data_IF_492393384974
#
_entry.id   IF_492393384974
#
_cell.length_a   1.000
_cell.length_b   1.000
_cell.length_c   1.000
_cell.angle_alpha   90.00
_cell.angle_beta   90.00
_cell.angle_gamma   90.00
#
_symmetry.space_group_name_H-M   'P 1'
#
loop_
_entity.id
_entity.type
_entity.pdbx_description
1 polymer ?
#
# COMPACT_ATOMS: atom_id res chain seq x y z
N UNK A 1 -10.03 -16.96 -13.33
CA UNK A 1 -9.09 -15.72 -13.80
C UNK A 1 -8.32 -16.00 -13.11
N UNK A 2 -6.70 -15.68 -13.75
CA UNK A 2 -5.53 -15.94 -12.97
C UNK A 2 -5.45 -14.71 -11.99
N UNK A 3 -5.00 -14.96 -10.83
CA UNK A 3 -4.49 -13.78 -9.76
C UNK A 3 -4.00 -12.72 -10.23
N UNK A 4 -3.77 -11.37 -9.91
CA UNK A 4 -2.82 -10.41 -10.24
C UNK A 4 -3.06 -9.82 -8.88
N UNK A 5 -1.49 -8.59 -9.18
CA UNK A 5 -1.70 -7.25 -8.44
C UNK A 5 -1.91 -6.27 -8.86
N UNK A 6 -2.34 -5.09 -8.32
CA UNK A 6 -2.87 -3.84 -8.72
C UNK A 6 -1.95 -2.82 -7.91
N UNK A 7 -0.94 -2.67 -8.57
CA UNK A 7 -0.34 -1.77 -7.69
C UNK A 7 -0.91 -0.36 -7.53
N UNK A 8 -0.93 0.50 -6.73
CA UNK A 8 -1.52 1.60 -6.72
C UNK A 8 -0.72 3.04 -5.68
N UNK A 9 -0.92 3.95 -5.62
CA UNK A 9 -0.62 5.19 -5.08
C UNK A 9 -1.52 6.20 -5.83
N UNK A 10 -1.73 7.24 -4.54
CA UNK A 10 -2.94 8.26 -4.34
C UNK A 10 -1.75 9.88 -4.07
N UNK A 11 -1.93 10.47 -4.94
CA UNK A 11 -1.83 12.16 -4.33
C UNK A 11 -3.21 12.64 -4.06
N UNK A 12 -3.07 13.64 -2.88
CA UNK A 12 -4.32 13.96 -2.12
C UNK A 12 -4.27 15.70 -1.98
N UNK A 13 -6.02 16.08 -1.92
CA UNK A 13 -5.58 17.28 -1.04
C UNK A 13 -5.11 17.61 0.33
N UNK A 14 -4.53 16.62 1.27
CA UNK A 14 -3.86 16.51 2.47
C UNK A 14 -3.58 15.15 3.17
N UNK A 15 -3.59 15.36 4.04
CA UNK A 15 -2.64 14.31 4.78
C UNK A 15 -4.11 13.42 5.84
N UNK A 16 -5.35 13.63 5.63
CA UNK A 16 -6.18 13.03 6.48
C UNK A 16 -7.20 12.49 5.33
N UNK A 17 -7.65 11.67 5.47
CA UNK A 17 -7.84 10.30 4.12
C UNK A 17 -9.32 10.53 4.62
N UNK A 18 -10.12 10.79 5.76
CA UNK A 18 -11.71 11.56 6.41
C UNK A 18 -12.42 12.59 5.43
N UNK A 19 -11.19 13.49 5.51
CA UNK A 19 -11.69 14.67 5.04
C UNK A 19 -11.32 15.25 3.45
N UNK A 20 -9.80 15.06 3.56
CA UNK A 20 -8.95 14.91 2.08
C UNK A 20 -9.80 14.25 0.96
N UNK A 21 -9.53 14.88 0.02
CA UNK A 21 -9.85 14.17 -1.49
C UNK A 21 -8.60 13.55 -2.32
N UNK A 22 -9.21 12.15 -3.44
CA UNK A 22 -8.07 12.25 -4.09
C UNK A 22 -7.86 13.81 -5.19
N UNK A 23 -6.55 13.62 -5.55
CA UNK A 23 -6.27 14.58 -6.83
C UNK A 23 -5.47 13.78 -8.15
N UNK A 24 -4.84 12.86 -7.55
CA UNK A 24 -4.34 11.76 -8.58
C UNK A 24 -4.31 10.44 -8.19
N UNK A 25 -4.44 9.27 -8.76
CA UNK A 25 -4.44 8.11 -8.67
C UNK A 25 -3.46 7.43 -9.95
N UNK A 26 -2.29 6.86 -9.77
CA UNK A 26 -1.87 5.96 -10.70
C UNK A 26 -1.94 4.32 -10.30
N UNK A 27 -2.08 3.40 -11.08
CA UNK A 27 -2.00 2.10 -10.88
C UNK A 27 -1.82 1.15 -11.91
N UNK A 28 -0.70 0.29 -11.42
CA UNK A 28 -0.44 -0.67 -12.75
C UNK A 28 -0.78 -2.41 -12.04
N UNK A 29 -0.91 -3.15 -13.10
CA UNK A 29 -1.51 -4.24 -12.72
C UNK A 29 -0.32 -5.50 -13.07
N UNK A 30 0.09 -6.12 -12.38
CA UNK A 30 0.99 -6.88 -12.99
C UNK A 30 0.35 -8.61 -12.20
N UNK A 31 1.25 -9.81 -13.37
CA UNK A 31 0.87 -10.97 -12.27
C UNK A 31 1.58 -10.85 -10.98
N UNK A 32 1.33 -12.41 -10.80
CA UNK A 32 2.16 -12.64 -9.40
C UNK A 32 3.83 -12.84 -9.52
N UNK A 33 4.26 -13.07 -11.10
CA UNK A 33 5.69 -12.42 -11.39
C UNK A 33 5.77 -11.51 -11.20
N UNK A 34 5.43 -10.27 -11.01
CA UNK A 34 5.70 -8.72 -11.03
C UNK A 34 5.99 -8.62 -12.46
N UNK A 35 5.61 -9.22 -13.55
CA UNK A 35 5.68 -8.72 -15.12
C UNK A 35 4.07 -7.47 -15.29
N UNK A 36 4.16 -6.27 -15.87
CA UNK A 36 2.71 -5.41 -16.33
C UNK A 36 1.95 -6.20 -16.69
N UNK A 37 0.77 -6.40 -16.68
CA UNK A 37 -0.61 -6.79 -17.65
C UNK A 37 -1.14 -5.44 -18.18
N UNK A 38 -1.31 -5.01 -19.29
CA UNK A 38 -1.90 -3.78 -19.85
C UNK A 38 -1.16 -2.58 -19.65
N UNK A 39 -1.98 -1.55 -19.50
CA UNK A 39 -2.07 -0.18 -19.89
C UNK A 39 -1.78 0.21 -18.30
N UNK A 40 -0.61 0.60 -17.48
CA UNK A 40 -1.16 1.82 -16.40
C UNK A 40 -2.32 2.40 -16.32
N UNK A 41 -2.83 2.61 -15.22
CA UNK A 41 -3.99 3.60 -14.97
C UNK A 41 -3.32 4.87 -14.45
N UNK A 42 -3.54 5.91 -15.23
CA UNK A 42 -3.22 6.95 -14.39
C UNK A 42 -4.44 8.52 -14.45
N UNK A 43 -5.04 8.72 -13.14
CA UNK A 43 -6.33 9.47 -13.60
C UNK A 43 -6.04 10.63 -12.14
N UNK A 44 -6.30 11.50 -12.97
CA UNK A 44 -6.54 13.33 -12.02
C UNK A 44 -7.97 13.14 -11.25
N UNK A 45 -8.40 13.74 -10.41
CA UNK A 45 -9.43 14.04 -9.60
C UNK A 45 -9.74 15.26 -9.54
N UNK A 46 -10.83 15.88 -10.16
CA UNK A 46 -11.01 17.45 -9.52
C UNK A 46 -11.97 17.13 -8.36
N UNK A 47 -11.24 18.32 -7.36
CA UNK A 47 -12.34 17.93 -6.20
C UNK A 47 -13.58 19.00 -6.46
N UNK A 48 -14.86 19.29 -5.57
CA UNK A 48 -15.62 20.15 -5.98
C UNK A 48 -15.18 21.56 -5.46
N UNK A 49 -15.82 22.18 -5.97
CA UNK A 49 -15.45 23.73 -5.79
C UNK A 49 -15.36 24.09 -4.41
N UNK A 50 -15.86 23.44 -3.31
CA UNK A 50 -15.52 24.20 -1.71
C UNK A 50 -14.47 23.04 -1.39
N UNK A 51 -14.01 22.25 -2.15
CA UNK A 51 -12.75 21.99 -1.36
C UNK A 51 -11.38 22.72 -2.54
N UNK A 52 -10.35 22.78 -1.66
CA UNK A 52 -9.14 23.42 -1.96
C UNK A 52 -7.85 22.52 -1.55
N UNK A 53 -6.79 22.16 -2.67
CA UNK A 53 -5.60 21.48 -1.97
C UNK A 53 -4.95 22.43 -1.22
N UNK A 54 -4.33 21.42 -0.08
CA UNK A 54 -3.08 21.92 0.84
C UNK A 54 -2.30 22.88 -0.21
N UNK A 55 -1.55 23.53 -0.06
CA UNK A 55 -0.37 24.84 -0.49
C UNK A 55 0.44 23.71 -0.44
N UNK A 56 0.51 23.11 0.35
CA UNK A 56 1.89 21.90 0.45
C UNK A 56 1.91 20.86 -0.24
N UNK A 57 0.58 20.38 -0.28
CA UNK A 57 -0.12 18.98 -1.32
C UNK A 57 0.82 19.49 -3.03
N UNK A 58 -0.20 20.99 -3.27
CA UNK A 58 0.52 20.97 -4.60
C UNK A 58 1.76 21.61 -4.87
N UNK A 59 2.52 21.62 -3.91
CA UNK A 59 4.03 21.96 -3.93
C UNK A 59 5.16 21.09 -4.09
N UNK A 60 4.18 19.84 -3.30
CA UNK A 60 4.97 18.60 -3.03
C UNK A 60 4.73 17.93 -4.30
N UNK A 61 3.21 17.45 -4.75
CA UNK A 61 2.96 17.14 -5.95
C UNK A 61 3.42 17.42 -7.36
N UNK A 62 3.30 18.91 -6.96
CA UNK A 62 2.91 19.87 -8.56
C UNK A 62 1.45 19.71 -9.21
N UNK A 63 0.50 19.10 -8.22
CA UNK A 63 -0.85 18.97 -8.51
C UNK A 63 -1.54 20.32 -8.38
N UNK A 64 -1.70 21.71 -9.28
CA UNK A 64 -2.32 22.61 -9.23
C UNK A 64 -3.94 22.59 -9.28
N UNK A 65 -4.78 23.15 -8.86
CA UNK A 65 -6.15 23.27 -9.49
C UNK A 65 -6.55 23.72 -10.41
N UNK A 66 -5.51 24.43 -11.03
CA UNK A 66 -5.71 25.04 -13.00
C UNK A 66 -5.67 23.46 -13.48
N UNK A 67 -4.32 22.45 -13.02
CA UNK A 67 -4.35 21.17 -13.91
C UNK A 67 -5.50 20.29 -13.36
N UNK A 68 -5.97 20.00 -12.07
CA UNK A 68 -7.07 19.46 -12.42
C UNK A 68 -8.19 19.89 -13.30
N UNK A 69 -8.73 21.09 -12.93
CA UNK A 69 -9.65 21.49 -14.16
C UNK A 69 -9.65 21.42 -15.53
N UNK A 70 -8.34 21.30 -15.92
CA UNK A 70 -8.01 20.49 -17.14
C UNK A 70 -8.28 19.18 -17.35
N UNK A 71 -7.73 18.94 -16.88
CA UNK A 71 -7.52 17.12 -17.01
C UNK A 71 -8.33 16.21 -15.87
N UNK A 72 -8.77 16.86 -15.15
CA UNK A 72 -9.47 15.96 -13.51
C UNK A 72 -11.21 15.22 -13.95
N UNK A 73 -11.14 14.52 -13.50
CA UNK A 73 -12.41 13.63 -13.28
C UNK A 73 -13.85 14.42 -12.74
N UNK A 74 -14.84 13.81 -12.52
CA UNK A 74 -15.56 14.28 -11.46
C UNK A 74 -14.84 13.22 -10.09
N UNK A 75 -14.92 13.27 -9.09
CA UNK A 75 -14.58 11.90 -8.25
C UNK A 75 -15.51 10.54 -8.12
N UNK A 76 -17.03 10.98 -8.86
CA UNK A 76 -17.95 10.08 -9.13
C UNK A 76 -17.55 9.07 -10.35
N UNK A 77 -16.98 9.88 -11.20
CA UNK A 77 -16.00 8.81 -12.58
C UNK A 77 -14.64 8.42 -12.42
N UNK A 78 -13.69 9.26 -11.55
CA UNK A 78 -13.01 8.79 -11.24
C UNK A 78 -12.81 7.44 -10.09
N UNK A 79 -13.86 7.57 -9.35
CA UNK A 79 -14.05 6.59 -8.96
C UNK A 79 -14.63 5.22 -9.17
N UNK A 80 -15.25 5.46 -9.98
CA UNK A 80 -16.04 4.63 -11.08
C UNK A 80 -14.73 3.39 -11.86
N UNK A 81 -13.84 4.28 -12.52
CA UNK A 81 -13.00 3.67 -12.91
C UNK A 81 -11.74 2.94 -11.83
N UNK A 82 -11.89 3.58 -11.27
CA UNK A 82 -10.75 2.83 -10.20
C UNK A 82 -11.33 1.70 -9.25
N UNK A 83 -12.84 1.88 -9.14
CA UNK A 83 -13.69 0.82 -8.48
C UNK A 83 -13.15 -0.48 -9.29
N UNK A 84 -13.81 -0.29 -10.94
CA UNK A 84 -13.96 -1.36 -11.61
C UNK A 84 -12.61 -2.13 -11.82
N UNK A 85 -11.25 -1.43 -11.45
CA UNK A 85 -10.37 -2.52 -11.87
C UNK A 85 -9.94 -2.98 -10.39
N UNK A 86 -10.21 -2.45 -9.31
CA UNK A 86 -9.73 -2.87 -7.86
C UNK A 86 -11.07 -3.99 -7.95
N UNK A 87 -11.92 -4.33 -8.28
CA UNK A 87 -12.72 -5.27 -8.04
C UNK A 87 -12.61 -6.08 -9.18
N UNK A 88 -11.69 -6.11 -9.81
CA UNK A 88 -11.59 -7.56 -10.63
C UNK A 88 -11.15 -8.99 -9.52
N UNK A 89 -11.98 -10.09 -10.02
CA UNK A 89 -11.72 -11.08 -9.10
C UNK A 89 -10.20 -11.55 -9.40
N UNK A 90 -9.77 -11.93 -7.99
CA UNK A 90 -8.25 -12.23 -7.83
C UNK A 90 -7.58 -11.09 -8.01
N UNK A 91 -7.54 -10.10 -7.69
CA UNK A 91 -7.14 -8.86 -7.53
C UNK A 91 -6.77 -8.71 -6.30
N UNK A 92 -5.27 -8.28 -6.23
CA UNK A 92 -4.58 -8.23 -4.47
C UNK A 92 -4.32 -6.91 -4.82
N UNK A 93 -4.79 -6.13 -3.89
CA UNK A 93 -4.77 -4.53 -4.01
C UNK A 93 -3.27 -4.40 -3.06
N UNK A 94 -2.37 -3.69 -3.80
CA UNK A 94 -0.95 -3.43 -2.79
C UNK A 94 -0.37 -2.27 -3.51
N UNK A 95 0.38 -1.31 -2.40
CA UNK A 95 1.41 -0.30 -2.48
C UNK A 95 2.07 -0.06 -1.59
N UNK A 96 2.91 1.07 -1.09
CA UNK A 96 3.57 1.55 -0.13
C UNK A 96 3.28 2.23 0.94
N UNK A 97 3.08 1.59 1.85
CA UNK A 97 2.62 1.89 3.02
C UNK A 97 0.84 2.19 2.77
N UNK A 98 0.27 1.55 2.21
CA UNK A 98 -0.71 2.14 1.69
C UNK A 98 -2.01 1.38 2.40
N UNK A 99 -1.92 0.57 3.51
CA UNK A 99 -3.08 -0.01 4.16
C UNK A 99 -3.46 1.06 5.31
N UNK A 100 -2.52 1.89 6.00
CA UNK A 100 -2.71 3.20 6.31
C UNK A 100 -3.31 4.73 6.03
N UNK A 101 -2.76 4.36 4.41
CA UNK A 101 -3.08 5.69 3.75
C UNK A 101 -4.38 5.52 2.83
N UNK A 102 -3.34 5.19 1.60
CA UNK A 102 -4.40 4.81 0.44
C UNK A 102 -5.54 4.07 0.13
N UNK A 103 -5.75 2.66 1.58
CA UNK A 103 -6.82 2.05 1.62
C UNK A 103 -7.81 3.08 2.49
N UNK A 104 -7.78 4.14 3.15
CA UNK A 104 -8.78 4.54 3.40
C UNK A 104 -8.97 5.94 2.63
N UNK A 105 -8.31 6.22 2.68
CA UNK A 105 -8.80 7.48 1.09
C UNK A 105 -9.75 6.52 -0.37
N UNK A 106 -9.06 5.39 -0.34
CA UNK A 106 -10.02 4.43 -1.18
C UNK A 106 -11.61 4.10 -0.50
N UNK A 107 -11.29 4.28 0.76
CA UNK A 107 -12.78 3.46 1.29
C UNK A 107 -13.80 4.83 1.72
N UNK A 108 -12.93 6.15 2.13
CA UNK A 108 -13.78 6.88 2.10
C UNK A 108 -14.63 7.69 1.15
N UNK A 109 -13.40 7.19 -0.14
CA UNK A 109 -13.88 8.22 -1.73
C UNK A 109 -14.82 7.23 -2.36
N UNK A 110 -14.80 5.96 -1.62
CA UNK A 110 -16.12 4.80 -2.41
C UNK A 110 -17.42 5.14 -1.52
N UNK A 111 -17.24 5.30 -0.36
CA UNK A 111 -18.50 5.70 0.60
C UNK A 111 -19.17 6.51 -0.11
N UNK A 112 -18.69 7.86 -0.27
CA UNK A 112 -19.04 8.97 -0.84
C UNK A 112 -19.42 9.24 -1.70
N UNK A 113 -19.02 7.92 -3.09
CA UNK A 113 -19.71 7.81 -4.33
C UNK A 113 -20.72 6.76 -4.27
N UNK A 114 -21.21 6.30 -3.08
CA UNK A 114 -22.28 5.40 -2.42
C UNK A 114 -21.59 3.93 -3.13
N UNK A 115 -20.36 3.54 -3.73
CA UNK A 115 -20.20 2.09 -3.28
C UNK A 115 -19.89 1.55 -2.12
N UNK A 116 -19.75 -0.23 -2.41
CA UNK A 116 -19.31 -0.65 -0.75
C UNK A 116 -17.64 -0.41 -0.60
N UNK A 117 -17.45 0.25 0.61
CA UNK A 117 -16.19 1.05 0.75
C UNK A 117 -15.52 -0.72 1.02
N UNK A 118 -15.69 -1.84 1.38
CA UNK A 118 -15.13 -2.91 1.67
C UNK A 118 -14.82 -3.91 0.27
N UNK A 119 -15.91 -4.01 0.05
CA UNK A 119 -16.31 -5.06 -1.10
C UNK A 119 -14.64 -5.70 -1.78
N UNK A 120 -14.25 -4.78 -2.60
CA UNK A 120 -13.02 -4.94 -3.31
C UNK A 120 -11.43 -5.38 -2.54
N UNK A 121 -12.10 -5.59 -1.34
CA UNK A 121 -10.96 -6.26 -0.10
C UNK A 121 -11.10 -7.67 -0.17
N UNK A 122 -12.44 -8.27 -0.19
CA UNK A 122 -12.63 -9.72 -0.36
C UNK A 122 -13.40 -10.27 -1.32
N UNK A 123 -13.89 -9.43 -2.08
CA UNK A 123 -15.02 -10.44 -2.40
C UNK A 123 -14.80 -10.77 -4.03
N UNK A 124 -14.54 -11.41 -4.31
CA UNK A 124 -13.88 -12.41 -5.84
C UNK A 124 -12.78 -13.02 -5.22
N UNK A 125 -12.89 -13.12 -4.12
CA UNK A 125 -11.27 -14.10 -3.72
C UNK A 125 -9.81 -12.67 -3.86
N UNK A 126 -10.63 -11.61 -3.93
CA UNK A 126 -9.68 -10.39 -3.62
C UNK A 126 -8.87 -10.26 -2.20
N UNK A 127 -8.03 -9.32 -2.33
CA UNK A 127 -7.22 -9.55 -1.10
C UNK A 127 -6.10 -8.07 -0.85
N UNK A 128 -5.69 -7.53 0.30
CA UNK A 128 -4.87 -6.29 0.18
C UNK A 128 -3.41 -6.94 0.67
N UNK A 129 -2.21 -5.97 0.01
CA UNK A 129 -1.01 -6.38 0.85
C UNK A 129 -0.36 -5.38 1.00
N UNK A 130 0.43 -4.77 1.66
CA UNK A 130 1.18 -3.53 1.89
C UNK A 130 2.67 -4.25 1.94
N UNK A 131 3.63 -3.32 1.08
CA UNK A 131 5.31 -3.58 0.29
C UNK A 131 6.34 -3.32 1.92
N UNK A 132 5.42 -2.23 2.49
CA UNK A 132 6.28 -1.62 3.76
C UNK A 132 6.46 -2.86 4.63
N UNK A 133 5.37 -3.56 4.89
CA UNK A 133 5.49 -4.73 5.94
C UNK A 133 6.17 -5.59 5.80
N UNK A 134 6.35 -5.82 4.22
CA UNK A 134 7.54 -7.36 3.56
C UNK A 134 8.60 -5.98 4.13
N UNK A 135 9.05 -5.14 3.38
CA UNK A 135 10.60 -4.15 3.85
C UNK A 135 10.75 -4.53 5.55
N UNK A 136 10.19 -4.05 5.92
CA UNK A 136 10.14 -4.56 7.90
C UNK A 136 10.49 -5.91 8.06
N UNK A 137 9.91 -6.63 7.71
CA UNK A 137 10.15 -7.74 7.43
C UNK A 137 11.57 -8.53 7.41
N UNK A 138 11.51 -8.14 6.07
CA UNK A 138 13.22 -8.19 5.56
C UNK A 138 14.51 -7.69 6.51
N UNK A 139 14.26 -6.53 6.76
CA UNK A 139 14.80 -5.80 7.54
C UNK A 139 15.19 -6.65 9.09
N UNK A 140 13.98 -6.76 9.43
CA UNK A 140 14.47 -7.45 10.63
C UNK A 140 14.64 -8.93 10.81
N UNK A 141 14.70 -9.76 10.13
CA UNK A 141 14.81 -11.44 9.70
C UNK A 141 15.71 -11.43 8.59
N UNK A 142 16.11 -11.19 7.57
CA UNK A 142 16.61 -11.03 6.43
C UNK A 142 17.23 -10.19 5.53
N UNK A 143 18.15 -9.63 5.92
CA UNK A 143 18.65 -8.17 5.82
C UNK A 143 19.74 -8.24 4.89
N UNK A 144 20.35 -8.86 4.10
CA UNK A 144 21.14 -9.36 3.03
C UNK A 144 20.74 -9.54 2.16
N UNK A 145 21.19 -8.41 0.89
CA UNK A 145 21.12 -8.40 -0.86
C UNK A 145 20.65 -7.26 -0.55
N UNK A 146 19.84 -6.35 0.68
CA UNK A 146 19.25 -5.34 0.52
C UNK A 146 20.43 -3.85 0.86
N UNK A 147 20.29 -3.02 0.55
CA UNK A 147 21.15 -1.79 1.40
C UNK A 147 20.19 -1.28 1.96
N UNK A 148 20.39 -0.72 2.99
CA UNK A 148 19.40 -0.35 4.10
C UNK A 148 20.00 0.93 4.23
N UNK A 149 19.16 2.60 3.72
CA UNK A 149 19.55 3.57 3.93
C UNK A 149 19.35 4.28 5.99
N UNK A 150 20.31 4.80 6.00
CA UNK A 150 20.09 5.63 8.00
C UNK A 150 19.95 6.62 7.89
N UNK A 151 19.03 7.10 8.18
CA UNK A 151 18.57 8.24 8.88
C UNK A 151 18.78 8.50 10.42
N UNK A 152 19.47 9.92 10.48
CA UNK A 152 19.95 9.83 12.32
C UNK A 152 20.02 8.23 13.09
N UNK A 153 20.80 8.10 12.32
CA UNK A 153 21.39 6.27 12.54
C UNK A 153 20.00 5.12 13.24
N UNK A 154 19.28 5.66 12.23
CA UNK A 154 18.20 4.62 12.52
C UNK A 154 18.17 4.22 11.05
N UNK A 155 17.50 3.27 10.54
CA UNK A 155 16.95 2.72 9.49
C UNK A 155 15.84 3.91 8.36
N UNK A 156 15.93 3.75 7.27
CA UNK A 156 15.48 4.64 6.72
C UNK A 156 14.07 3.77 5.81
N UNK A 157 12.65 3.59 5.77
CA UNK A 157 12.12 3.26 4.71
C UNK A 157 11.00 3.57 4.27
N UNK A 158 11.62 5.14 4.13
CA UNK A 158 11.15 6.15 3.00
C UNK A 158 11.05 5.29 1.78
N UNK A 159 10.43 5.80 0.54
CA UNK A 159 10.28 4.91 -1.01
C UNK A 159 11.83 5.49 -1.35
N UNK A 160 11.57 6.78 -1.79
CA UNK A 160 12.66 7.51 -2.45
C UNK A 160 14.19 7.11 -1.63
N UNK A 161 14.17 6.82 -0.53
CA UNK A 161 15.49 6.79 0.32
C UNK A 161 15.80 5.37 -0.28
N UNK A 162 15.18 4.17 0.43
CA UNK A 162 14.90 2.99 -0.36
C UNK A 162 15.73 2.72 -1.42
N UNK A 163 15.32 3.60 -2.61
CA UNK A 163 15.09 3.26 -3.92
C UNK A 163 16.46 3.35 -4.55
N UNK A 164 17.01 5.02 -3.68
CA UNK A 164 18.18 5.42 -3.63
C UNK A 164 19.41 4.48 -3.34
N UNK A 165 19.37 3.96 -2.67
CA UNK A 165 20.39 3.50 -1.57
C UNK A 165 20.19 2.08 -2.79
N UNK A 166 19.34 1.46 -3.29
CA UNK A 166 19.51 0.51 -4.03
C UNK A 166 19.47 0.15 -5.30
N UNK A 167 19.94 1.83 -5.96
CA UNK A 167 20.15 2.19 -7.70
C UNK A 167 18.93 1.54 -8.06
N UNK A 168 17.44 1.64 -7.51
CA UNK A 168 16.58 2.01 -8.00
C UNK A 168 16.16 3.65 -8.88
N UNK A 169 15.88 3.75 -9.93
CA UNK A 169 15.46 5.05 -10.64
C UNK A 169 13.77 5.50 -10.50
N UNK A 170 13.94 6.13 -9.76
CA UNK A 170 12.27 6.84 -8.90
C UNK A 170 11.88 7.35 -9.37
N UNK A 171 12.89 8.06 -11.39
CA UNK A 171 11.87 8.88 -11.80
C UNK A 171 11.58 10.41 -10.67
N UNK A 172 10.48 11.05 -10.99
CA UNK A 172 10.61 12.18 -10.48
C UNK A 172 9.44 11.71 -9.33
N UNK A 173 9.94 11.51 -7.76
CA UNK A 173 9.40 11.34 -6.02
C UNK A 173 8.01 12.58 -6.64
N UNK A 174 7.10 11.76 -5.72
CA UNK A 174 5.56 12.32 -5.78
C UNK A 174 4.97 12.93 -6.84
N UNK A 175 5.39 11.76 -8.19
CA UNK A 175 4.39 11.75 -9.18
C UNK A 175 4.15 9.86 -9.00
N UNK A 176 2.57 9.59 -8.54
CA UNK A 176 2.26 8.47 -8.50
C UNK A 176 2.55 7.01 -9.38
N UNK A 177 2.93 7.59 -10.64
CA UNK A 177 2.95 6.61 -11.10
C UNK A 177 4.35 6.37 -11.44
N UNK A 178 5.16 7.44 -10.80
CA UNK A 178 6.71 6.78 -10.17
C UNK A 178 6.96 6.08 -9.17
N UNK A 179 5.94 6.31 -8.67
CA UNK A 179 5.66 5.66 -6.85
C UNK A 179 5.36 4.08 -6.75
N UNK A 180 4.80 4.22 -7.78
CA UNK A 180 4.05 2.30 -8.26
C UNK A 180 5.03 2.22 -9.12
N UNK A 181 6.26 1.87 -9.84
CA UNK A 181 6.55 1.49 -10.73
C UNK A 181 7.94 1.63 -8.99
N UNK A 182 8.38 2.41 -8.54
CA UNK A 182 9.77 2.31 -7.92
C UNK A 182 9.28 1.14 -6.79
N UNK A 183 7.77 1.34 -6.15
CA UNK A 183 7.49 -0.22 -5.29
C UNK A 183 7.27 -1.19 -5.63
N UNK A 184 6.91 -1.19 -6.98
CA UNK A 184 7.10 -2.65 -8.00
C UNK A 184 8.41 -2.85 -8.28
N UNK A 185 9.43 -2.31 -8.51
CA UNK A 185 11.08 -2.65 -8.41
C UNK A 185 11.60 -2.62 -6.71
N UNK A 186 11.25 -2.38 -5.83
CA UNK A 186 11.70 -2.65 -4.54
C UNK A 186 10.99 -4.33 -4.66
N UNK A 187 9.44 -4.45 -4.53
CA UNK A 187 9.40 -5.34 -4.55
C UNK A 187 10.08 -7.04 -5.65
N UNK A 188 10.38 -6.45 -6.48
CA UNK A 188 11.49 -6.84 -7.45
C UNK A 188 12.54 -7.92 -6.82
N UNK A 189 13.36 -6.14 -6.25
CA UNK A 189 14.37 -6.70 -5.30
C UNK A 189 14.30 -7.34 -4.50
N UNK A 190 13.35 -7.62 -3.05
CA UNK A 190 12.91 -8.33 -2.66
C UNK A 190 12.49 -9.95 -2.55
N UNK A 191 12.26 -9.88 -3.89
CA UNK A 191 11.94 -11.27 -4.41
C UNK A 191 13.14 -12.40 -4.58
N UNK A 192 14.32 -11.23 -5.37
CA UNK A 192 14.75 -11.57 -5.99
C UNK A 192 15.98 -11.90 -5.18
N UNK A 193 16.25 -11.28 -3.72
CA UNK A 193 17.46 -11.25 -2.74
C UNK A 193 16.82 -12.69 -1.95
N UNK A 194 15.49 -12.24 -1.41
CA UNK A 194 14.71 -13.25 -0.34
C UNK A 194 13.42 -13.61 -0.74
N UNK A 195 13.44 -14.72 -1.78
CA UNK A 195 12.44 -15.56 -2.54
C UNK A 195 11.45 -16.02 -1.39
N UNK A 196 12.00 -16.75 -0.64
CA UNK A 196 11.17 -17.72 0.61
C UNK A 196 10.85 -16.72 1.01
N UNK A 197 11.64 -15.70 1.76
CA UNK A 197 10.41 -14.71 2.79
C UNK A 197 9.39 -13.85 2.02
N UNK A 198 9.26 -13.31 0.88
CA UNK A 198 8.54 -13.09 -0.23
C UNK A 198 7.17 -13.39 -0.04
N UNK A 199 8.10 -15.02 -0.87
CA UNK A 199 6.32 -15.69 -1.09
C UNK A 199 5.66 -15.82 0.45
N UNK A 200 6.29 -16.66 1.44
CA UNK A 200 6.08 -16.39 2.86
C UNK A 200 4.96 -14.95 3.28
N UNK A 201 5.41 -14.33 3.14
CA UNK A 201 4.61 -12.83 3.67
C UNK A 201 3.49 -12.86 2.22
N UNK A 202 3.73 -12.77 0.89
CA UNK A 202 2.87 -12.60 -0.25
C UNK A 202 1.49 -13.98 1.01
N UNK A 203 1.88 -14.92 0.75
CA UNK A 203 1.19 -15.97 1.11
C UNK A 203 -0.12 -15.01 2.33
N UNK A 204 0.72 -14.76 3.47
CA UNK A 204 0.17 -14.42 4.48
C UNK A 204 -0.79 -12.97 4.60
N UNK A 205 -1.09 -12.56 3.48
CA UNK A 205 -2.10 -11.55 2.69
C UNK A 205 -3.34 -11.93 2.94
N UNK A 206 -3.99 -13.09 3.18
CA UNK A 206 -5.12 -13.84 3.42
C UNK A 206 -4.95 -14.19 5.10
N UNK A 207 -6.33 -13.75 5.90
CA UNK A 207 -6.19 -14.03 6.84
C UNK A 207 -6.67 -15.12 7.72
N UNK A 208 -6.84 -16.06 6.42
CA UNK A 208 -7.02 -17.89 6.52
C UNK A 208 -5.52 -18.22 7.33
N UNK A 209 -4.93 -17.96 6.41
CA UNK A 209 -3.34 -18.04 6.44
C UNK A 209 -2.88 -17.66 7.53
N UNK A 210 -3.12 -16.43 7.96
CA UNK A 210 -2.46 -15.90 8.86
C UNK A 210 -3.04 -16.83 10.51
N UNK A 211 -4.34 -16.92 10.60
CA UNK A 211 -4.64 -18.03 11.16
C UNK A 211 -4.10 -19.13 11.61
N UNK A 212 -3.67 -19.64 10.66
CA UNK A 212 -2.86 -21.07 11.26
C UNK A 212 -1.65 -21.15 11.25
N UNK A 213 -1.15 -19.48 11.54
CA UNK A 213 0.18 -19.57 11.99
C UNK A 213 0.02 -19.26 13.93
N UNK A 214 -1.23 -18.68 14.08
CA UNK A 214 -1.50 -18.78 15.02
C UNK A 214 -1.88 -20.11 16.60
N UNK A 215 -0.96 -19.73 17.55
CA UNK A 215 -1.43 -20.94 18.60
C UNK A 215 -1.64 -19.93 19.91
N UNK A 216 -2.50 -20.38 20.64
CA UNK A 216 -2.72 -19.52 21.71
C UNK A 216 -1.42 -20.40 22.65
N UNK A 217 -0.83 -19.37 23.98
CA UNK A 217 0.42 -20.10 24.53
C UNK A 217 1.67 -20.57 23.66
N UNK A 218 1.69 -20.24 22.25
CA UNK A 218 2.82 -20.38 22.06
C UNK A 218 3.67 -19.52 21.11
N UNK A 219 4.82 -18.60 21.62
CA UNK A 219 5.50 -17.48 21.02
C UNK A 219 5.19 -17.42 19.68
N UNK A 220 5.53 -16.02 18.81
CA UNK A 220 5.36 -16.18 17.90
C UNK A 220 5.93 -14.62 17.09
N UNK A 221 6.64 -14.98 16.09
CA UNK A 221 7.41 -13.33 15.92
C UNK A 221 6.22 -11.99 15.76
N UNK A 222 6.28 -11.42 15.78
CA UNK A 222 5.27 -10.24 15.72
C UNK A 222 6.09 -9.24 14.93
N UNK A 223 5.85 -8.64 13.75
CA UNK A 223 6.59 -7.25 13.13
C UNK A 223 5.70 -6.41 12.62
N UNK A 224 5.47 -5.57 13.09
CA UNK A 224 5.07 -4.65 13.34
C UNK A 224 5.73 -2.56 13.25
N UNK A 225 4.49 -1.70 12.24
CA UNK A 225 5.31 -0.51 12.17
C UNK A 225 5.31 0.35 13.50
N UNK A 226 4.33 -0.10 14.76
CA UNK A 226 4.16 0.23 16.22
C UNK A 226 5.11 -0.10 16.87
N UNK A 227 6.23 -0.95 16.86
CA UNK A 227 7.54 -1.20 17.17
C UNK A 227 8.59 0.04 16.45
N UNK A 228 9.17 -0.03 17.87
CA UNK A 228 10.76 1.02 17.26
C UNK A 228 11.61 0.28 16.52
N UNK A 229 11.97 1.27 15.63
CA UNK A 229 12.73 0.72 14.56
C UNK A 229 14.42 0.52 15.19
N UNK A 230 14.75 0.84 16.41
CA UNK A 230 15.77 0.67 16.55
C UNK A 230 15.62 -1.03 17.27
N UNK A 231 14.29 -1.40 17.41
CA UNK A 231 13.96 -2.84 17.71
C UNK A 231 13.92 -3.67 16.56
N UNK A 232 14.52 -2.99 15.30
CA UNK A 232 14.10 -3.60 13.96
C UNK A 232 12.59 -3.89 13.73
N UNK A 233 11.55 -3.24 14.62
CA UNK A 233 10.41 -3.78 14.33
C UNK A 233 9.58 -4.58 14.83
N UNK A 234 10.38 -5.54 15.78
CA UNK A 234 10.30 -6.85 15.56
C UNK A 234 9.48 -6.96 17.08
N UNK A 235 8.99 -7.93 17.31
CA UNK A 235 8.83 -8.22 19.31
C UNK A 235 8.53 -9.82 19.25
N UNK A 236 8.79 -10.69 19.80
CA UNK A 236 8.27 -11.66 20.40
C UNK A 236 6.90 -11.29 21.20
N UNK A 237 5.70 -11.87 20.98
CA UNK A 237 4.50 -12.09 21.59
C UNK A 237 3.69 -13.53 21.91
N UNK A 238 3.20 -13.18 22.69
CA UNK A 238 2.24 -14.60 23.30
C UNK A 238 1.24 -14.59 23.11
N UNK A 239 0.70 -15.20 22.76
CA UNK A 239 -1.22 -15.41 22.39
C UNK A 239 -1.39 -15.79 23.42
N UNK A 240 -2.27 -15.20 23.95
CA UNK A 240 -3.51 -15.29 25.27
C UNK A 240 -4.64 -15.75 25.09
N UNK A 241 -5.31 -14.88 24.17
CA UNK A 241 -6.84 -15.30 24.13
C UNK A 241 -7.09 -14.29 22.73
N UNK A 242 -8.28 -14.69 22.34
CA UNK A 242 -9.05 -14.01 20.89
C UNK A 242 -9.81 -13.02 22.11
N UNK A 243 -9.81 -11.61 21.65
CA UNK A 243 -10.57 -10.38 21.94
C UNK A 243 -12.24 -11.35 21.90
N UNK A 244 -13.04 -11.04 23.04
CA UNK A 244 -14.36 -11.57 23.49
C UNK A 244 -15.73 -10.74 22.48
N UNK A 245 -15.42 -9.75 21.87
CA UNK A 245 -16.36 -8.80 20.94
C UNK A 245 -15.42 -8.81 19.57
N UNK A 246 -14.31 -8.59 19.76
CA UNK A 246 -13.98 -8.36 18.49
C UNK A 246 -12.80 -9.96 18.32
N UNK A 247 -13.31 -10.55 17.02
CA UNK A 247 -12.70 -11.68 16.29
C UNK A 247 -11.81 -11.82 15.56
N UNK A 248 -11.51 -10.87 14.86
CA UNK A 248 -10.34 -10.09 14.46
C UNK A 248 -9.32 -9.59 15.27
N UNK A 249 -9.34 -9.73 16.65
CA UNK A 249 -8.04 -9.06 17.30
C UNK A 249 -7.50 -10.31 18.34
N UNK A 250 -6.46 -10.09 18.79
CA UNK A 250 -5.73 -11.29 19.86
C UNK A 250 -4.69 -10.73 20.82
N UNK A 251 -5.37 -11.02 21.92
CA UNK A 251 -4.72 -10.58 23.18
C UNK A 251 -3.55 -10.97 23.61
N UNK A 252 -2.26 -10.24 23.50
CA UNK A 252 -0.70 -10.58 23.60
C UNK A 252 -0.09 -10.22 24.96
#
# INVERSE_FOLDING_TARGET
MTPSIFWYDYETTGINPRCDRPLQVAGIRTDEALNEIGEPLNLYCQPSDDILPHPMACLITGITPQRLAERGLSEGEFMTRLHAEMSVPGTCGAGYNSLRFDDEVTRYSLYRNFFDPYGREWQGGNTRWDLIDLLRTAYALRPEGINWPQEDGRVSLKLERLTAANGIDHGQAHDALADVRATIALARLVRSQQPKLYEFLYKQRSKPRVLEQIELLKPLLHVSGRFAGARHYLAVVLPLAWHPRNRNALIV
#
